data_IF_392097211934
#
_entry.id   IF_392097211934
#
_cell.length_a   1.000
_cell.length_b   1.000
_cell.length_c   1.000
_cell.angle_alpha   90.00
_cell.angle_beta   90.00
_cell.angle_gamma   90.00
#
_symmetry.space_group_name_H-M   'P 1'
#
loop_
_entity.id
_entity.type
_entity.pdbx_description
1 polymer ?
#
# COMPACT_ATOMS: atom_id res chain seq x y z
N UNK A 1 22.75 -22.22 -11.39
CA UNK A 1 23.17 -20.89 -12.42
C UNK A 1 22.26 -19.74 -11.43
N UNK A 2 22.96 -18.39 -11.61
CA UNK A 2 22.62 -17.55 -11.09
C UNK A 2 21.24 -17.00 -12.02
N UNK A 3 19.98 -16.65 -11.03
CA UNK A 3 19.13 -16.64 -11.73
C UNK A 3 18.99 -15.32 -12.12
N UNK A 4 18.45 -15.46 -13.80
CA UNK A 4 18.80 -13.42 -14.09
C UNK A 4 17.42 -12.71 -14.40
N UNK A 5 17.81 -11.52 -13.69
CA UNK A 5 16.14 -10.73 -14.10
C UNK A 5 16.57 -9.70 -14.29
N UNK A 6 15.60 -9.09 -15.39
CA UNK A 6 15.69 -7.71 -15.98
C UNK A 6 14.54 -7.12 -14.84
N UNK A 7 14.79 -5.26 -14.82
CA UNK A 7 14.09 -4.57 -14.22
C UNK A 7 14.33 -3.24 -15.45
N UNK A 8 12.87 -3.30 -15.82
CA UNK A 8 12.60 -1.78 -16.63
C UNK A 8 11.83 -0.74 -16.23
N UNK A 9 12.88 0.32 -16.12
CA UNK A 9 12.17 1.38 -14.95
C UNK A 9 13.11 1.47 -14.41
N UNK A 10 14.41 2.72 -14.11
CA UNK A 10 15.02 2.83 -12.78
C UNK A 10 14.62 4.19 -12.16
N UNK A 11 13.37 4.15 -11.86
CA UNK A 11 12.57 5.28 -10.88
C UNK A 11 13.16 5.01 -9.73
N UNK A 12 12.25 5.78 -8.43
CA UNK A 12 11.89 5.21 -7.25
C UNK A 12 11.93 3.72 -7.13
N UNK A 13 11.03 2.99 -7.41
CA UNK A 13 10.19 1.48 -7.24
C UNK A 13 11.57 1.23 -7.85
N UNK A 14 11.47 1.22 -9.28
CA UNK A 14 12.68 0.23 -10.41
C UNK A 14 14.14 0.23 -9.24
N UNK A 15 14.45 1.16 -8.91
CA UNK A 15 16.01 1.46 -8.34
C UNK A 15 15.96 0.46 -7.06
N UNK A 16 15.03 0.79 -5.79
CA UNK A 16 14.54 0.23 -5.31
C UNK A 16 14.24 -1.65 -5.07
N UNK A 17 13.72 -1.92 -6.20
CA UNK A 17 13.99 -3.20 -6.84
C UNK A 17 15.14 -3.84 -7.37
N UNK A 18 16.04 -3.36 -8.09
CA UNK A 18 17.08 -3.42 -8.81
C UNK A 18 17.99 -3.56 -7.03
N UNK A 19 18.15 -2.73 -6.27
CA UNK A 19 18.94 -2.62 -5.20
C UNK A 19 18.55 -4.20 -4.23
N UNK A 20 17.51 -4.94 -4.23
CA UNK A 20 16.92 -5.65 -4.01
C UNK A 20 17.10 -7.17 -4.38
N UNK A 21 17.43 -7.24 -5.83
CA UNK A 21 17.79 -8.28 -6.61
C UNK A 21 19.38 -8.26 -6.01
N UNK A 22 20.17 -7.29 -6.11
CA UNK A 22 21.60 -7.05 -6.23
C UNK A 22 21.84 -7.94 -4.77
N UNK A 23 21.21 -7.11 -3.88
CA UNK A 23 21.30 -8.03 -2.32
C UNK A 23 21.07 -9.10 -2.11
N UNK A 24 20.55 -9.63 -2.85
CA UNK A 24 20.20 -11.51 -2.92
C UNK A 24 20.97 -12.16 -4.00
N UNK A 25 21.94 -11.65 -4.57
CA UNK A 25 23.07 -11.95 -5.51
C UNK A 25 22.55 -12.44 -6.13
N UNK A 26 21.34 -11.96 -6.87
CA UNK A 26 20.95 -12.31 -8.68
C UNK A 26 21.50 -11.11 -9.37
N UNK A 27 21.76 -11.94 -10.63
CA UNK A 27 22.46 -11.35 -11.79
C UNK A 27 21.18 -10.43 -12.26
N UNK A 28 21.45 -8.82 -12.19
CA UNK A 28 20.40 -8.07 -12.83
C UNK A 28 20.78 -6.90 -14.05
N UNK A 29 19.92 -7.34 -15.09
CA UNK A 29 19.90 -6.34 -15.99
C UNK A 29 18.76 -4.99 -15.82
N UNK A 30 19.52 -3.88 -16.21
CA UNK A 30 18.91 -2.23 -15.95
C UNK A 30 18.17 -1.99 -17.39
N UNK A 31 17.34 -0.89 -17.74
CA UNK A 31 17.35 -0.63 -18.80
C UNK A 31 16.07 0.67 -18.23
N UNK A 32 16.79 1.81 -18.85
CA UNK A 32 15.58 2.66 -18.91
C UNK A 32 16.02 3.80 -19.85
N UNK A 33 14.98 4.55 -20.73
CA UNK A 33 15.58 5.46 -21.66
C UNK A 33 15.89 6.94 -20.73
N UNK A 34 15.68 6.91 -19.65
CA UNK A 34 16.37 8.15 -18.80
C UNK A 34 17.76 7.78 -18.43
N UNK A 35 18.82 8.32 -19.00
CA UNK A 35 19.86 7.87 -18.68
C UNK A 35 20.20 8.85 -16.87
N UNK A 36 19.26 9.79 -16.64
CA UNK A 36 19.30 10.30 -15.05
C UNK A 36 18.98 9.66 -14.36
N UNK A 37 17.84 8.69 -15.11
CA UNK A 37 17.26 7.67 -13.39
C UNK A 37 18.39 6.54 -13.80
N UNK A 38 19.31 6.28 -14.40
CA UNK A 38 20.00 5.42 -14.26
C UNK A 38 20.95 5.87 -12.65
N UNK A 39 21.70 6.96 -13.61
CA UNK A 39 22.87 7.72 -12.52
C UNK A 39 21.88 7.39 -11.05
N UNK A 40 21.05 8.42 -11.13
CA UNK A 40 20.50 8.26 -9.77
C UNK A 40 20.35 6.68 -9.50
N UNK A 41 20.02 5.51 -10.00
CA UNK A 41 20.25 4.38 -9.40
C UNK A 41 21.47 3.97 -8.90
N UNK A 42 22.65 4.17 -10.31
CA UNK A 42 24.02 3.44 -9.71
C UNK A 42 24.63 4.50 -8.47
N UNK A 43 24.12 5.77 -8.77
CA UNK A 43 24.78 6.31 -6.94
C UNK A 43 23.98 5.97 -5.80
N UNK A 44 22.75 5.57 -5.96
CA UNK A 44 22.29 4.43 -4.85
C UNK A 44 22.51 3.24 -4.08
N UNK A 45 22.46 2.42 -5.25
CA UNK A 45 23.14 1.54 -5.22
C UNK A 45 24.86 1.30 -4.51
N UNK A 46 25.53 2.63 -5.09
CA UNK A 46 26.99 2.78 -4.15
C UNK A 46 27.12 2.62 -3.13
N UNK A 47 25.33 3.30 -2.35
CA UNK A 47 25.27 3.88 -0.81
C UNK A 47 24.31 2.18 -0.33
N UNK A 48 24.36 1.75 -1.13
CA UNK A 48 22.94 0.83 -0.46
C UNK A 48 23.32 -0.67 -0.39
N UNK A 49 24.13 -0.84 -1.58
CA UNK A 49 24.72 -2.66 -1.46
C UNK A 49 26.32 -2.30 -2.14
N UNK A 50 26.85 -3.55 -1.45
CA UNK A 50 27.96 -4.08 -1.53
C UNK A 50 28.67 -4.88 -2.99
N UNK A 51 30.13 -4.39 -3.52
CA UNK A 51 30.08 -5.37 -4.25
C UNK A 51 29.25 -5.69 -5.70
N UNK A 52 28.25 -5.10 -6.22
CA UNK A 52 27.14 -5.46 -6.76
C UNK A 52 27.72 -5.42 -8.71
N UNK A 53 28.61 -4.94 -8.47
CA UNK A 53 29.24 -4.42 -10.37
C UNK A 53 29.44 -5.52 -10.48
N UNK A 54 29.90 -6.66 -10.48
CA UNK A 54 30.06 -8.24 -11.06
C UNK A 54 28.68 -8.44 -11.50
N UNK A 55 27.42 -8.08 -10.84
CA UNK A 55 26.07 -8.79 -10.94
C UNK A 55 25.24 -7.80 -11.28
N UNK A 56 25.08 -6.86 -11.79
CA UNK A 56 24.44 -5.51 -12.77
C UNK A 56 25.31 -5.67 -14.17
N UNK A 57 24.40 -5.49 -15.03
CA UNK A 57 24.24 -4.98 -16.63
C UNK A 57 23.74 -4.06 -16.62
N UNK A 58 24.11 -2.85 -17.57
CA UNK A 58 23.19 -1.84 -17.99
C UNK A 58 23.01 -1.78 -19.34
N UNK A 59 22.13 -1.79 -19.75
CA UNK A 59 21.39 -2.01 -21.54
C UNK A 59 21.24 -1.06 -21.56
N UNK A 60 22.11 -0.56 -23.20
CA UNK A 60 21.76 0.85 -23.93
C UNK A 60 20.48 0.35 -24.61
N UNK A 61 19.68 -0.84 -25.22
CA UNK A 61 18.63 -0.93 -25.97
C UNK A 61 18.01 -2.31 -25.56
N UNK A 62 16.89 -2.59 -25.85
CA UNK A 62 16.41 -4.13 -25.34
C UNK A 62 16.81 -4.69 -25.73
N UNK A 63 17.34 -4.57 -27.24
CA UNK A 63 17.77 -5.86 -27.88
C UNK A 63 18.56 -6.65 -27.32
N UNK A 64 19.74 -5.99 -26.50
CA UNK A 64 20.82 -6.10 -25.69
C UNK A 64 20.23 -7.46 -24.55
N UNK A 65 18.89 -7.41 -24.43
CA UNK A 65 18.53 -8.54 -23.21
C UNK A 65 19.01 -9.99 -23.59
N UNK A 66 19.85 -10.36 -23.01
CA UNK A 66 20.20 -11.71 -22.37
C UNK A 66 18.64 -12.73 -22.74
N UNK A 67 18.82 -13.57 -23.46
CA UNK A 67 17.94 -14.42 -23.85
C UNK A 67 17.42 -15.70 -22.80
N UNK A 68 18.20 -15.87 -21.62
CA UNK A 68 18.52 -16.62 -20.96
C UNK A 68 17.85 -15.87 -19.27
N UNK A 69 17.42 -14.38 -19.84
CA UNK A 69 15.92 -13.80 -18.43
C UNK A 69 15.47 -14.53 -18.05
N UNK A 70 15.44 -14.97 -16.47
CA UNK A 70 14.06 -15.68 -16.10
C UNK A 70 13.02 -15.12 -15.76
N UNK A 71 13.47 -13.80 -15.14
CA UNK A 71 12.30 -12.85 -14.67
C UNK A 71 12.32 -11.37 -15.07
N UNK A 72 11.28 -10.65 -15.46
CA UNK A 72 11.19 -9.26 -16.12
C UNK A 72 10.32 -8.51 -14.94
N UNK A 73 10.52 -7.28 -14.61
CA UNK A 73 9.93 -6.51 -13.87
C UNK A 73 9.83 -5.59 -14.20
N UNK A 74 8.81 -5.11 -15.29
CA UNK A 74 8.61 -3.66 -15.37
C UNK A 74 8.04 -2.85 -14.05
N UNK A 75 8.93 -1.39 -14.23
CA UNK A 75 8.68 -0.34 -13.10
C UNK A 75 9.07 1.08 -13.48
N UNK A 76 8.23 1.40 -14.87
CA UNK A 76 8.45 2.40 -15.68
C UNK A 76 7.27 3.09 -15.21
N UNK A 77 6.94 4.49 -15.79
CA UNK A 77 5.78 5.16 -15.43
C UNK A 77 4.47 4.53 -15.31
N UNK A 78 3.23 5.07 -14.42
CA UNK A 78 2.34 4.78 -14.38
C UNK A 78 1.28 4.96 -15.55
N UNK A 79 1.74 4.62 -16.70
CA UNK A 79 1.14 5.06 -18.39
C UNK A 79 0.78 3.61 -18.76
N UNK A 80 -0.76 3.27 -19.05
CA UNK A 80 -1.41 2.03 -19.26
C UNK A 80 -0.52 1.93 -21.24
N UNK A 81 -0.47 2.76 -22.00
CA UNK A 81 -0.24 3.14 -23.03
C UNK A 81 0.99 2.71 -23.47
N UNK A 82 1.72 3.00 -22.54
CA UNK A 82 3.52 3.26 -22.72
C UNK A 82 4.04 1.90 -22.30
N UNK A 83 3.30 0.96 -20.73
CA UNK A 83 3.29 -0.01 -20.71
C UNK A 83 2.53 -1.38 -21.39
N UNK A 84 1.24 -1.04 -21.94
CA UNK A 84 0.85 -2.02 -23.13
C UNK A 84 2.37 -1.84 -24.09
N UNK A 85 2.82 -0.68 -24.83
CA UNK A 85 3.86 -0.86 -26.15
C UNK A 85 5.07 -1.35 -25.61
N UNK A 86 5.49 -1.04 -24.21
CA UNK A 86 6.85 -2.09 -23.96
C UNK A 86 6.35 -3.45 -23.86
N UNK A 87 5.50 -4.24 -23.59
CA UNK A 87 5.14 -5.47 -23.55
C UNK A 87 5.20 -5.87 -24.41
N UNK A 88 4.42 -5.27 -25.94
CA UNK A 88 5.12 -6.14 -27.36
C UNK A 88 6.22 -6.08 -27.29
N UNK A 89 6.89 -5.01 -27.65
CA UNK A 89 8.44 -4.71 -27.85
C UNK A 89 8.91 -6.04 -27.23
N UNK A 90 8.95 -6.27 -25.58
CA UNK A 90 9.52 -7.03 -24.96
C UNK A 90 9.70 -8.90 -25.17
N UNK A 91 8.34 -9.20 -25.25
CA UNK A 91 7.71 -10.42 -25.49
C UNK A 91 8.64 -11.32 -26.60
N UNK A 92 8.56 -10.74 -28.17
CA UNK A 92 9.38 -11.57 -28.59
C UNK A 92 11.23 -11.70 -28.55
N UNK A 93 11.36 -10.67 -27.26
CA UNK A 93 13.17 -10.82 -26.64
C UNK A 93 13.53 -11.60 -26.11
N UNK A 94 12.16 -12.68 -25.52
CA UNK A 94 12.22 -13.02 -24.06
C UNK A 94 11.69 -14.82 -24.95
N UNK A 95 12.33 -15.49 -23.83
CA UNK A 95 12.39 -17.61 -24.26
C UNK A 95 10.90 -17.16 -23.67
N UNK A 96 10.19 -18.28 -24.08
CA UNK A 96 8.86 -18.69 -23.52
C UNK A 96 8.97 -19.14 -22.22
N UNK A 97 9.78 -19.07 -21.43
CA UNK A 97 9.72 -19.77 -19.95
C UNK A 97 9.96 -18.49 -19.03
N UNK A 98 10.34 -17.29 -19.49
CA UNK A 98 10.54 -16.37 -18.77
C UNK A 98 8.84 -15.37 -17.99
N UNK A 99 9.06 -15.54 -16.83
CA UNK A 99 8.07 -14.72 -16.40
C UNK A 99 8.37 -13.23 -16.22
N UNK A 100 6.91 -12.40 -16.95
CA UNK A 100 7.00 -11.13 -17.23
C UNK A 100 6.01 -10.69 -15.82
N UNK A 101 6.65 -9.67 -15.47
CA UNK A 101 5.98 -9.08 -14.51
C UNK A 101 5.89 -7.18 -14.79
N UNK A 102 4.47 -6.58 -14.01
CA UNK A 102 4.72 -5.30 -13.93
C UNK A 102 4.66 -5.18 -11.86
N UNK A 103 5.24 -3.73 -11.72
CA UNK A 103 4.53 -3.48 -10.49
C UNK A 103 3.74 -2.30 -10.26
N UNK A 104 3.16 -2.38 -11.58
CA UNK A 104 2.08 -1.42 -11.57
C UNK A 104 1.14 -1.62 -9.98
N UNK A 105 0.96 0.05 -9.37
CA UNK A 105 0.07 -0.11 -8.20
C UNK A 105 -1.35 -0.50 -8.61
N UNK A 106 -1.96 0.24 -10.16
CA UNK A 106 -3.29 0.31 -10.45
C UNK A 106 -3.73 0.30 -11.35
N UNK A 107 -3.35 -0.58 -12.65
CA UNK A 107 -3.42 -0.48 -13.57
C UNK A 107 -4.19 -1.94 -14.05
N UNK A 108 -4.69 -2.52 -14.69
CA UNK A 108 -4.97 -3.74 -15.05
C UNK A 108 -4.44 -4.76 -15.50
N UNK A 109 -4.14 -5.53 -14.44
CA UNK A 109 -3.08 -6.80 -15.25
C UNK A 109 -3.99 -7.91 -16.45
N UNK A 110 -5.54 -7.99 -16.57
CA UNK A 110 -6.07 -8.35 -17.42
C UNK A 110 -5.89 -7.56 -18.36
N UNK A 111 -5.99 -6.16 -18.48
CA UNK A 111 -6.02 -5.28 -19.98
C UNK A 111 -4.43 -5.51 -20.50
N UNK A 112 -3.61 -4.77 -19.61
CA UNK A 112 -2.00 -5.15 -19.78
C UNK A 112 -2.00 -6.83 -20.67
N UNK A 113 -2.40 -7.54 -20.05
CA UNK A 113 -1.94 -8.98 -20.34
C UNK A 113 -2.39 -8.92 -21.92
N UNK A 114 -3.02 -8.31 -22.77
CA UNK A 114 -3.37 -8.23 -23.93
C UNK A 114 -2.26 -7.62 -24.98
N UNK A 115 -1.59 -7.39 -24.83
CA UNK A 115 -0.40 -7.22 -25.21
C UNK A 115 0.62 -8.22 -25.41
N UNK A 116 0.32 -9.37 -24.48
CA UNK A 116 1.26 -10.35 -25.02
C UNK A 116 0.22 -11.29 -25.88
N UNK A 117 1.45 -12.66 -26.39
CA UNK A 117 0.74 -13.67 -26.93
C UNK A 117 0.90 -15.44 -26.06
N UNK A 118 2.07 -15.08 -25.24
CA UNK A 118 1.72 -16.04 -24.00
C UNK A 118 1.48 -15.39 -22.68
N UNK A 119 0.00 -14.93 -22.65
CA UNK A 119 -0.61 -14.52 -21.50
C UNK A 119 -0.40 -15.22 -19.99
N UNK A 120 -0.11 -16.58 -20.32
CA UNK A 120 0.35 -17.10 -18.85
C UNK A 120 1.39 -17.05 -18.19
N UNK A 121 2.54 -16.47 -18.48
CA UNK A 121 3.46 -16.16 -17.87
C UNK A 121 3.07 -14.74 -17.66
N UNK A 122 2.41 -13.71 -17.88
CA UNK A 122 2.02 -12.68 -16.92
C UNK A 122 1.50 -12.34 -15.75
N UNK A 123 2.08 -11.96 -14.91
CA UNK A 123 0.94 -11.17 -13.64
C UNK A 123 2.00 -10.05 -13.34
N UNK A 124 1.06 -9.52 -11.80
CA UNK A 124 1.49 -7.74 -11.16
C UNK A 124 2.26 -8.53 -10.16
N UNK A 125 3.51 -7.29 -10.20
CA UNK A 125 4.61 -8.33 -8.68
C UNK A 125 4.64 -6.98 -8.15
N UNK A 126 3.44 -6.73 -7.20
CA UNK A 126 3.48 -4.96 -6.52
C UNK A 126 4.42 -5.17 -5.42
N UNK A 127 5.13 -4.64 -5.52
CA UNK A 127 6.14 -4.16 -4.10
C UNK A 127 5.76 -2.92 -3.57
N UNK A 128 5.72 -2.34 -2.70
CA UNK A 128 5.14 -1.57 -1.45
C UNK A 128 6.99 -0.51 -1.22
N UNK A 129 6.47 0.65 -1.09
CA UNK A 129 7.45 1.97 -1.08
C UNK A 129 8.40 1.81 0.34
N UNK A 130 9.07 1.56 1.00
CA UNK A 130 10.69 1.60 -0.26
C UNK A 130 10.98 0.41 -0.13
N UNK A 131 10.79 -0.57 -1.39
CA UNK A 131 11.16 -1.81 -1.83
C UNK A 131 12.19 -2.30 -0.82
N UNK A 132 13.03 -1.74 -0.24
CA UNK A 132 14.27 -2.96 0.65
C UNK A 132 14.15 -2.96 2.57
N UNK A 133 12.68 -2.05 2.53
CA UNK A 133 11.99 -2.05 3.96
C UNK A 133 10.98 -2.82 3.91
N UNK A 134 9.88 -2.54 2.63
CA UNK A 134 8.59 -3.21 3.24
C UNK A 134 8.84 -4.50 3.16
N UNK A 135 8.13 -5.44 3.78
CA UNK A 135 8.37 -6.52 3.52
C UNK A 135 7.22 -7.40 2.86
N UNK A 136 6.04 -6.65 2.54
CA UNK A 136 4.83 -7.25 1.80
C UNK A 136 5.23 -7.23 0.15
N UNK A 137 4.87 -8.14 -0.40
CA UNK A 137 4.72 -8.12 -1.99
C UNK A 137 3.36 -8.72 -2.50
N UNK A 138 2.29 -8.08 -3.42
CA UNK A 138 1.42 -8.42 -4.08
C UNK A 138 1.74 -9.44 -5.69
N UNK A 139 1.19 -10.64 -5.90
CA UNK A 139 0.87 -11.30 -6.57
C UNK A 139 -0.22 -11.29 -7.45
N UNK A 140 0.13 -10.49 -8.25
CA UNK A 140 -1.55 -10.35 -8.81
C UNK A 140 -1.90 -11.02 -9.76
N UNK A 141 -2.70 -11.89 -10.18
CA UNK A 141 -2.88 -12.95 -11.19
C UNK A 141 -3.74 -12.25 -12.25
N UNK A 142 -3.43 -12.43 -13.34
CA UNK A 142 -4.38 -11.78 -14.84
C UNK A 142 -5.24 -13.70 -14.87
N UNK A 143 -6.23 -13.45 -15.30
CA UNK A 143 -7.23 -14.47 -16.06
C UNK A 143 -7.01 -15.75 -16.75
N UNK A 144 -6.04 -15.30 -17.09
CA UNK A 144 -4.51 -16.38 -17.73
C UNK A 144 -3.37 -16.76 -17.45
N UNK A 145 -2.99 -16.09 -16.35
CA UNK A 145 -1.56 -16.38 -15.23
C UNK A 145 -2.23 -18.05 -14.66
N UNK A 146 -1.02 -18.86 -15.21
CA UNK A 146 -1.25 -20.22 -15.03
C UNK A 146 -0.12 -20.55 -13.61
N UNK A 147 -0.78 -21.74 -13.33
CA UNK A 147 -0.02 -22.20 -11.86
C UNK A 147 1.11 -22.35 -11.75
N UNK A 148 2.05 -23.07 -12.86
CA UNK A 148 3.44 -22.91 -12.86
C UNK A 148 4.23 -21.82 -12.79
N UNK A 149 3.82 -20.47 -13.39
CA UNK A 149 4.27 -19.43 -13.65
C UNK A 149 4.31 -18.58 -12.14
N UNK A 150 3.18 -18.72 -11.86
CA UNK A 150 2.72 -18.33 -9.88
C UNK A 150 3.71 -18.84 -9.62
N UNK A 151 3.75 -20.17 -9.27
CA UNK A 151 4.51 -21.29 -8.40
C UNK A 151 6.49 -20.38 -8.47
N UNK A 152 6.79 -20.67 -9.83
CA UNK A 152 8.02 -20.21 -9.98
C UNK A 152 7.80 -18.40 -9.66
N UNK A 153 7.35 -17.30 -9.76
CA UNK A 153 7.18 -16.41 -9.20
C UNK A 153 7.47 -16.16 -7.60
N UNK A 154 6.38 -17.39 -6.85
CA UNK A 154 7.05 -17.05 -5.79
C UNK A 154 8.05 -17.54 -4.48
N UNK A 155 8.30 -18.40 -5.40
CA UNK A 155 10.10 -19.16 -5.24
C UNK A 155 10.68 -18.18 -5.35
N UNK A 156 10.77 -17.18 -6.29
CA UNK A 156 11.81 -16.16 -6.62
C UNK A 156 11.69 -14.92 -5.62
N UNK A 157 10.16 -14.97 -5.74
CA UNK A 157 9.74 -13.52 -4.22
C UNK A 157 10.25 -14.19 -2.73
N UNK A 158 9.94 -15.22 -2.43
CA UNK A 158 10.66 -15.97 -1.22
C UNK A 158 11.96 -15.74 -0.90
N UNK A 159 12.76 -15.88 -2.00
CA UNK A 159 14.39 -15.65 -2.00
C UNK A 159 14.71 -14.49 -1.89
N UNK A 160 14.01 -13.39 -2.14
CA UNK A 160 13.94 -12.01 -1.07
C UNK A 160 13.32 -11.82 -0.02
N UNK A 161 13.68 -12.73 1.03
CA UNK A 161 13.06 -12.43 2.20
C UNK A 161 11.46 -11.78 2.23
N UNK A 162 10.79 -11.35 1.45
CA UNK A 162 9.31 -10.93 1.21
C UNK A 162 8.36 -12.04 1.63
N UNK A 163 7.30 -11.17 2.19
CA UNK A 163 6.48 -12.22 2.28
C UNK A 163 4.76 -11.52 1.03
N UNK A 164 4.64 -12.85 0.78
CA UNK A 164 3.86 -12.64 -0.50
C UNK A 164 1.99 -12.71 0.62
N UNK A 165 1.53 -11.84 -0.58
CA UNK A 165 -0.19 -12.36 -0.71
C UNK A 165 -0.34 -12.30 -1.87
N UNK A 166 -1.31 -13.42 -2.24
CA UNK A 166 -1.98 -13.62 -3.82
C UNK A 166 -3.05 -13.03 -4.02
N UNK A 167 -3.55 -11.71 -5.22
CA UNK A 167 -5.16 -11.65 -5.28
C UNK A 167 -5.11 -11.89 -6.75
N UNK A 168 -6.45 -11.80 -7.17
CA UNK A 168 -6.74 -11.71 -8.38
C UNK A 168 -6.97 -10.22 -8.88
N UNK A 169 -6.72 -9.61 -10.71
CA UNK A 169 -6.74 -8.45 -10.77
C UNK A 169 -8.33 -8.05 -10.45
N UNK A 170 -8.11 -6.79 -9.71
CA UNK A 170 -9.29 -6.10 -9.55
C UNK A 170 -8.18 -4.56 -8.80
N UNK A 171 -9.32 -3.88 -9.25
CA UNK A 171 -8.88 -2.06 -9.33
C UNK A 171 -8.62 -1.61 -7.40
N UNK A 172 -7.20 -1.38 -7.32
CA UNK A 172 -6.11 -1.58 -6.34
C UNK A 172 -6.21 -2.60 -5.26
N UNK A 173 -5.94 -3.98 -6.13
CA UNK A 173 -5.52 -4.93 -5.35
C UNK A 173 -6.36 -5.54 -4.12
N UNK A 174 -5.26 -5.62 -2.82
CA UNK A 174 -5.89 -5.47 -1.96
C UNK A 174 -5.20 -4.51 -1.37
N UNK A 175 -4.50 -4.10 -0.73
CA UNK A 175 -3.76 -3.13 0.10
C UNK A 175 -4.78 -1.54 -0.49
N UNK A 176 -4.79 -1.19 -1.57
CA UNK A 176 -4.92 -0.02 -1.83
C UNK A 176 -6.49 0.28 -1.73
N UNK A 177 -7.03 -0.77 -2.21
CA UNK A 177 -8.52 -0.89 -2.21
C UNK A 177 -8.82 -0.98 -0.82
N UNK A 178 -8.54 -1.89 0.24
CA UNK A 178 -9.37 -1.90 1.78
C UNK A 178 -8.82 -1.18 2.39
N UNK A 179 -8.02 0.21 2.16
CA UNK A 179 -7.12 1.24 2.40
C UNK A 179 -7.89 2.36 2.16
N UNK A 180 -8.85 2.70 1.35
CA UNK A 180 -9.65 3.37 0.74
C UNK A 180 -9.89 4.29 1.88
N UNK A 181 -11.11 3.03 2.25
CA UNK A 181 -11.95 4.21 3.29
C UNK A 181 -10.94 4.50 4.88
N UNK A 182 -10.58 4.38 4.74
CA UNK A 182 -9.74 5.07 5.66
C UNK A 182 -9.56 6.51 5.99
N UNK A 183 -8.91 7.21 4.21
CA UNK A 183 -8.76 8.19 4.27
C UNK A 183 -10.35 8.74 3.45
N UNK A 184 -10.72 8.27 3.10
CA UNK A 184 -12.27 8.84 2.25
C UNK A 184 -13.55 8.74 3.28
N UNK A 185 -13.24 7.98 4.35
CA UNK A 185 -14.17 8.39 5.58
C UNK A 185 -13.46 9.57 6.51
N UNK A 186 -12.68 9.33 6.79
CA UNK A 186 -11.73 10.25 7.56
C UNK A 186 -12.23 12.24 6.61
N UNK A 187 -12.17 12.00 5.18
CA UNK A 187 -12.07 12.88 4.92
C UNK A 187 -13.93 14.02 4.82
N UNK A 188 -14.40 12.81 4.36
CA UNK A 188 -15.87 13.22 4.75
C UNK A 188 -16.31 13.42 6.15
N UNK A 189 -15.86 12.80 7.42
CA UNK A 189 -16.11 13.57 8.84
C UNK A 189 -15.77 14.98 8.31
N UNK A 190 -14.49 15.14 8.09
CA UNK A 190 -13.66 16.70 8.01
C UNK A 190 -14.69 17.40 7.33
N UNK A 191 -15.15 17.09 6.17
CA UNK A 191 -16.42 17.76 4.98
C UNK A 191 -17.23 17.87 6.16
N UNK A 192 -17.62 17.18 7.41
CA UNK A 192 -18.95 17.64 8.14
C UNK A 192 -18.94 18.17 9.37
N UNK A 193 -17.31 19.17 9.20
CA UNK A 193 -16.74 19.82 10.17
C UNK A 193 -16.45 19.10 11.85
N UNK A 194 -15.72 18.06 11.55
CA UNK A 194 -15.07 17.37 12.35
C UNK A 194 -13.53 17.88 12.08
N UNK A 195 -13.19 18.28 13.13
CA UNK A 195 -11.65 18.46 13.05
C UNK A 195 -10.63 17.59 12.91
N UNK A 196 -9.89 17.57 11.72
CA UNK A 196 -8.79 16.70 10.99
C UNK A 196 -7.99 16.11 12.34
N UNK A 197 -7.57 16.96 12.94
CA UNK A 197 -6.56 16.25 14.06
C UNK A 197 -7.11 15.62 15.01
N UNK A 198 -8.46 15.69 15.73
CA UNK A 198 -9.08 14.85 16.17
C UNK A 198 -9.10 13.75 16.01
N UNK A 199 -9.48 13.35 14.09
CA UNK A 199 -9.75 12.40 13.78
C UNK A 199 -7.96 11.30 13.50
N UNK A 200 -7.26 12.10 13.55
CA UNK A 200 -5.95 11.88 13.72
C UNK A 200 -5.65 11.35 15.01
N UNK A 201 -5.99 12.04 15.61
CA UNK A 201 -5.69 11.45 17.27
C UNK A 201 -5.96 10.58 17.56
N UNK A 202 -7.70 10.38 17.84
CA UNK A 202 -8.43 9.35 17.56
C UNK A 202 -7.90 7.67 17.13
N UNK A 203 -7.98 7.55 15.80
CA UNK A 203 -6.90 6.56 15.01
C UNK A 203 -5.62 6.10 15.47
N UNK A 204 -4.96 7.13 15.75
CA UNK A 204 -3.70 6.94 16.33
C UNK A 204 -3.52 6.22 18.15
N UNK A 205 -4.54 6.83 18.76
CA UNK A 205 -5.01 6.17 20.70
C UNK A 205 -5.52 5.06 20.58
N UNK A 206 -6.20 4.66 19.37
CA UNK A 206 -7.02 3.04 19.29
C UNK A 206 -5.50 2.19 19.08
N UNK A 207 -4.34 2.67 18.52
CA UNK A 207 -3.60 2.05 17.75
C UNK A 207 -2.87 1.90 16.46
N UNK A 208 -3.44 2.86 15.52
CA UNK A 208 -3.22 3.15 14.42
C UNK A 208 -1.48 4.04 14.30
N UNK A 209 -0.34 3.39 13.44
CA UNK A 209 0.38 4.09 13.81
C UNK A 209 0.97 6.09 13.24
N UNK A 210 -0.46 6.27 12.37
CA UNK A 210 -0.70 7.57 11.80
C UNK A 210 -1.73 7.50 11.64
N UNK A 211 -2.27 9.09 11.94
CA UNK A 211 -3.71 9.26 11.34
C UNK A 211 -4.19 9.25 9.98
N UNK A 212 -5.33 9.69 9.66
CA UNK A 212 -5.54 9.46 8.55
C UNK A 212 -4.93 10.84 7.10
N UNK A 213 -5.03 11.74 7.97
CA UNK A 213 -4.59 12.94 7.46
C UNK A 213 -3.13 13.12 7.40
N UNK A 214 -2.22 12.42 8.62
CA UNK A 214 -0.72 12.35 8.97
C UNK A 214 -0.13 11.66 7.91
N UNK A 215 -0.80 10.46 7.68
CA UNK A 215 -0.85 9.72 6.41
C UNK A 215 -0.68 9.98 4.86
N UNK A 216 -1.67 10.51 4.43
CA UNK A 216 -1.94 11.64 4.09
C UNK A 216 -0.86 12.21 2.92
N UNK A 217 -0.62 13.15 4.12
CA UNK A 217 0.80 14.16 4.11
C UNK A 217 1.98 13.26 3.63
N UNK A 218 1.68 12.57 4.27
CA UNK A 218 2.83 11.53 4.37
C UNK A 218 3.50 10.89 2.60
N UNK A 219 2.41 10.39 2.13
CA UNK A 219 2.45 9.74 1.27
C UNK A 219 2.41 10.20 -0.25
N UNK A 220 1.77 11.90 0.23
CA UNK A 220 1.66 12.85 -1.42
C UNK A 220 -0.07 12.67 -1.48
N UNK A 221 -0.71 14.01 -1.11
CA UNK A 221 -1.88 14.09 -1.28
C UNK A 221 -2.21 13.74 -2.65
N UNK A 222 -1.88 14.08 -3.79
CA UNK A 222 -1.80 13.88 -5.04
C UNK A 222 -1.61 12.57 -5.46
N UNK A 223 -0.63 12.01 -4.73
CA UNK A 223 -0.97 10.22 -4.93
C UNK A 223 -1.55 9.75 -4.63
N UNK A 224 -2.35 9.88 -3.19
CA UNK A 224 -3.57 9.65 -2.77
C UNK A 224 -4.09 9.42 -3.58
N UNK A 225 -4.56 10.67 -3.68
CA UNK A 225 -5.95 11.17 -4.64
C UNK A 225 -6.17 10.46 -6.04
N UNK A 226 -4.81 10.04 -6.74
CA UNK A 226 -4.79 9.39 -8.10
C UNK A 226 -5.70 8.13 -7.60
N UNK A 227 -4.87 7.74 -6.89
CA UNK A 227 -5.71 6.21 -6.51
C UNK A 227 -6.82 5.61 -6.27
N UNK A 228 -7.00 6.88 -5.72
CA UNK A 228 -9.19 6.89 -5.13
C UNK A 228 -9.44 6.69 -6.13
N UNK A 229 -9.53 8.03 -7.17
CA UNK A 229 -9.84 8.15 -8.53
C UNK A 229 -9.96 6.89 -9.26
N UNK A 230 -8.68 6.43 -9.98
CA UNK A 230 -8.71 5.42 -10.27
C UNK A 230 -10.05 4.09 -10.34
N UNK A 231 -9.56 3.88 -8.83
CA UNK A 231 -10.59 2.91 -8.15
C UNK A 231 -11.96 3.45 -7.93
N UNK A 232 -12.34 4.84 -8.42
CA UNK A 232 -13.36 4.93 -8.91
C UNK A 232 -14.14 4.53 -9.33
N UNK A 233 -13.10 5.64 -10.58
CA UNK A 233 -13.56 5.31 -12.20
C UNK A 233 -13.89 3.68 -12.51
N UNK A 234 -13.05 2.89 -12.01
CA UNK A 234 -13.23 1.74 -12.37
C UNK A 234 -14.19 1.03 -11.83
N UNK A 235 -14.77 1.08 -10.61
CA UNK A 235 -15.68 0.53 -9.74
C UNK A 235 -16.89 1.01 -9.88
N UNK A 236 -16.90 2.32 -9.80
CA UNK A 236 -18.53 3.05 -9.60
C UNK A 236 -18.70 2.99 -8.12
N UNK A 237 -18.24 2.89 -6.93
CA UNK A 237 -18.66 2.89 -6.16
C UNK A 237 -18.02 4.12 -5.25
N UNK A 238 -19.80 4.41 -4.92
CA UNK A 238 -20.35 5.95 -4.26
C UNK A 238 -19.37 6.28 -2.61
N UNK A 239 -19.24 5.15 -1.94
CA UNK A 239 -18.31 4.82 -0.99
C UNK A 239 -16.94 5.32 -0.88
N UNK A 240 -16.20 5.04 -1.92
CA UNK A 240 -14.92 4.96 -2.72
C UNK A 240 -14.79 6.11 -3.32
N UNK A 241 -15.90 7.13 -3.65
CA UNK A 241 -16.15 8.51 -4.34
C UNK A 241 -14.34 9.28 -3.65
N UNK A 242 -13.53 10.00 -4.62
CA UNK A 242 -12.82 10.73 -4.22
C UNK A 242 -13.01 12.22 -3.89
N UNK A 243 -12.22 12.72 -2.78
CA UNK A 243 -12.71 13.69 -1.73
C UNK A 243 -12.48 14.94 -2.66
N UNK A 244 -13.39 16.08 -2.85
CA UNK A 244 -13.38 17.33 -3.12
C UNK A 244 -12.23 18.49 -2.87
N UNK A 245 -11.72 18.20 -1.31
CA UNK A 245 -10.93 18.50 -0.16
C UNK A 245 -9.33 18.45 -0.80
N UNK A 246 -9.13 17.11 -1.58
CA UNK A 246 -8.10 16.46 -1.69
C UNK A 246 -7.58 17.86 -3.05
N UNK A 247 -9.02 17.57 -4.03
CA UNK A 247 -8.44 18.23 -5.23
C UNK A 247 -8.25 19.36 -5.26
N UNK A 248 -8.78 20.43 -4.47
CA UNK A 248 -8.20 21.88 -3.60
C UNK A 248 -7.37 21.89 -3.48
N UNK A 249 -6.81 21.08 -2.37
CA UNK A 249 -5.26 21.23 -2.04
C UNK A 249 -4.31 21.23 -3.53
N UNK A 250 -4.75 19.99 -4.08
CA UNK A 250 -3.83 19.72 -5.06
C UNK A 250 -3.83 21.33 -6.12
N UNK A 251 -4.86 21.88 -6.24
CA UNK A 251 -5.12 23.06 -6.46
C UNK A 251 -3.81 24.05 -6.26
N UNK A 252 -3.82 23.98 -5.02
CA UNK A 252 -3.27 24.73 -4.19
C UNK A 252 -1.69 24.48 -3.66
N UNK A 253 -1.38 23.81 -4.27
CA UNK A 253 0.49 22.99 -4.32
C UNK A 253 0.18 22.57 -2.66
N UNK A 254 -0.73 22.09 -1.80
CA UNK A 254 -0.26 21.50 -0.84
C UNK A 254 -0.43 20.07 -0.77
N UNK A 255 0.60 19.61 -0.95
CA UNK A 255 0.97 17.97 -1.42
C UNK A 255 1.52 17.39 -0.30
N UNK A 256 1.64 17.56 1.09
CA UNK A 256 2.29 17.42 1.71
C UNK A 256 3.54 17.59 2.64
N UNK A 257 4.78 16.76 3.10
CA UNK A 257 5.59 16.66 3.66
C UNK A 257 6.63 17.06 2.35
N UNK A 258 6.30 16.71 0.94
CA UNK A 258 6.78 17.09 -0.54
C UNK A 258 6.76 18.44 -0.75
N UNK A 259 5.94 19.22 -0.06
CA UNK A 259 6.00 20.85 -0.43
C UNK A 259 5.90 21.53 0.70
N UNK A 260 6.47 20.73 1.87
CA UNK A 260 6.30 21.15 3.64
C UNK A 260 5.15 21.86 3.90
N UNK A 261 4.08 21.73 2.82
CA UNK A 261 2.45 21.96 3.63
C UNK A 261 1.31 20.79 2.87
N UNK A 262 0.42 20.31 3.59
CA UNK A 262 -0.35 19.54 3.31
C UNK A 262 -2.04 19.76 4.41
N UNK A 263 -2.52 19.23 4.83
CA UNK A 263 -3.05 19.40 6.32
C UNK A 263 -2.76 19.90 7.60
N UNK A 264 -1.38 19.23 7.51
CA UNK A 264 -0.31 20.09 8.60
C UNK A 264 0.85 20.76 7.42
N UNK A 265 1.34 21.94 8.80
CA UNK A 265 2.60 22.44 8.12
C UNK A 265 4.01 21.66 8.42
N UNK A 266 4.97 21.32 7.58
CA UNK A 266 5.94 20.71 7.90
C UNK A 266 7.20 21.72 7.90
N UNK A 267 8.63 21.96 9.39
CA UNK A 267 8.33 20.28 9.62
C UNK A 267 7.46 20.32 10.69
N UNK A 268 6.82 19.43 11.50
CA UNK A 268 6.20 18.88 12.56
C UNK A 268 6.45 17.88 13.67
N UNK A 269 6.34 18.13 14.66
CA UNK A 269 6.68 17.08 15.77
C UNK A 269 5.75 16.07 15.71
N UNK A 270 5.84 14.94 15.73
CA UNK A 270 5.06 13.48 15.87
C UNK A 270 4.24 12.97 16.79
N UNK A 271 2.97 13.73 17.53
CA UNK A 271 2.49 12.83 18.39
C UNK A 271 2.41 10.80 18.33
N UNK A 272 3.36 10.56 19.20
CA UNK A 272 3.57 9.07 19.01
C UNK A 272 2.92 8.39 20.70
N UNK A 273 2.19 7.44 20.83
CA UNK A 273 1.08 6.70 21.54
C UNK A 273 2.33 5.46 21.82
N UNK A 274 2.99 5.39 23.07
CA UNK A 274 3.93 4.25 23.69
C UNK A 274 3.17 3.57 24.31
N UNK A 275 2.40 2.27 23.23
CA UNK A 275 1.48 1.54 24.14
C UNK A 275 2.48 0.20 24.97
N UNK A 276 2.07 -0.05 26.57
CA UNK A 276 3.48 -0.49 27.12
C UNK A 276 2.17 -1.88 27.03
N UNK A 277 1.62 -1.96 27.42
CA UNK A 277 0.29 -3.06 27.18
C UNK A 277 -0.94 -3.26 26.19
N UNK A 278 -1.36 -4.58 25.54
CA UNK A 278 -2.49 -4.98 24.89
C UNK A 278 -3.38 -5.22 26.35
N UNK A 279 -4.64 -4.64 26.15
CA UNK A 279 -5.91 -4.50 26.96
C UNK A 279 -6.95 -5.85 26.36
N UNK A 280 -7.74 -6.51 26.67
CA UNK A 280 -8.14 -7.80 26.00
C UNK A 280 -9.79 -7.02 25.74
N UNK A 281 -9.86 -5.37 25.95
CA UNK A 281 -10.96 -5.19 25.10
C UNK A 281 -11.34 -4.67 23.60
N UNK A 282 -11.75 -5.23 23.10
CA UNK A 282 -12.14 -5.34 21.51
C UNK A 282 -13.29 -4.72 21.20
N UNK A 283 -13.47 -3.74 20.54
CA UNK A 283 -15.04 -3.49 20.21
C UNK A 283 -15.68 -2.36 20.59
N UNK A 284 -16.90 -1.74 20.88
CA UNK A 284 -17.74 -0.69 21.17
C UNK A 284 -18.32 -1.32 22.60
N UNK A 285 -17.78 -0.45 23.87
CA UNK A 285 -18.57 -0.70 25.01
C UNK A 285 -19.36 0.40 25.60
N UNK A 286 -20.54 0.16 26.13
CA UNK A 286 -21.45 1.21 26.79
C UNK A 286 -21.28 0.93 28.65
N UNK A 287 -21.38 2.11 29.17
CA UNK A 287 -21.61 2.21 30.58
C UNK A 287 -22.43 3.37 31.30
N UNK A 288 -22.97 2.98 32.07
CA UNK A 288 -24.07 4.11 32.43
C UNK A 288 -24.34 5.25 32.05
N UNK A 289 -23.24 6.29 32.00
CA UNK A 289 -23.02 7.36 31.49
C UNK A 289 -21.89 7.75 30.37
N UNK A 290 -21.26 6.73 30.12
CA UNK A 290 -20.24 7.00 28.97
C UNK A 290 -19.99 5.81 27.78
N UNK A 291 -19.79 6.08 26.56
CA UNK A 291 -19.44 5.05 25.33
C UNK A 291 -18.03 5.18 25.45
N UNK A 292 -17.71 4.04 25.20
CA UNK A 292 -16.05 4.09 24.38
C UNK A 292 -15.46 3.14 23.16
N UNK A 293 -14.51 2.94 22.74
CA UNK A 293 -14.54 2.52 21.14
C UNK A 293 -12.89 2.08 21.35
N UNK A 294 -12.21 1.09 21.59
CA UNK A 294 -10.92 -0.09 21.42
C UNK A 294 -10.47 -1.12 20.75
N UNK A 295 -9.59 -1.32 20.49
CA UNK A 295 -9.32 -2.31 19.71
C UNK A 295 -7.93 -2.93 20.54
N UNK A 296 -7.91 -3.18 21.90
CA UNK A 296 -7.18 -3.13 22.70
C UNK A 296 -5.96 -2.37 23.69
N UNK A 297 -5.24 -1.11 22.82
CA UNK A 297 -4.57 0.06 22.83
C UNK A 297 -4.54 0.69 23.75
N UNK A 298 -5.32 2.06 22.96
CA UNK A 298 -5.96 2.91 23.93
C UNK A 298 -8.05 3.11 23.61
N UNK A 299 -8.51 4.14 24.11
CA UNK A 299 -9.33 4.26 24.09
C UNK A 299 -9.75 5.58 23.33
N UNK A 300 -11.60 5.37 22.64
CA UNK A 300 -11.71 6.72 22.19
C UNK A 300 -13.08 6.48 23.01
N UNK A 301 -13.60 7.54 23.88
CA UNK A 301 -14.80 7.90 24.58
C UNK A 301 -15.58 8.96 23.99
N UNK A 302 -16.74 8.98 24.06
CA UNK A 302 -17.81 9.47 23.79
C UNK A 302 -19.17 9.29 24.35
N UNK A 303 -20.04 10.42 23.53
CA UNK A 303 -21.67 10.32 24.23
C UNK A 303 -21.21 10.15 26.09
N UNK A 304 -20.60 10.91 27.04
CA UNK A 304 -20.66 11.20 27.93
C UNK A 304 -20.96 12.22 28.67
N UNK A 305 -21.71 11.96 30.06
CA UNK A 305 -22.25 13.32 30.97
C UNK A 305 -21.45 14.10 31.97
N UNK A 306 -20.62 13.03 32.33
CA UNK A 306 -19.61 13.97 33.42
C UNK A 306 -17.86 13.88 33.02
N UNK A 307 -16.77 14.70 32.58
CA UNK A 307 -15.80 14.22 32.30
C UNK A 307 -14.56 13.75 33.22
N UNK A 308 -14.95 14.27 34.41
CA UNK A 308 -14.00 13.82 35.36
C UNK A 308 -14.06 12.36 36.18
N UNK A 309 -15.54 12.07 36.28
CA UNK A 309 -15.85 10.50 36.49
C UNK A 309 -15.48 9.74 35.45
N UNK A 310 -15.64 10.21 34.06
CA UNK A 310 -15.22 9.27 33.10
C UNK A 310 -13.96 8.67 33.14
N UNK A 311 -12.90 9.77 33.39
CA UNK A 311 -11.89 9.90 33.14
C UNK A 311 -11.02 8.93 34.17
N UNK A 312 -11.97 8.89 35.33
CA UNK A 312 -11.14 7.84 36.27
C UNK A 312 -11.34 6.46 36.20
N UNK A 313 -13.03 6.41 35.74
CA UNK A 313 -13.53 5.06 35.43
C UNK A 313 -12.20 4.50 34.01
N UNK A 314 -11.90 5.36 32.92
CA UNK A 314 -11.11 4.82 32.34
C UNK A 314 -9.51 4.60 32.87
N UNK A 315 -9.31 5.29 33.43
CA UNK A 315 -7.75 4.84 33.48
C UNK A 315 -8.24 3.68 34.69
N UNK A 316 -9.03 3.39 35.58
CA UNK A 316 -9.13 2.25 36.50
C UNK A 316 -9.33 0.69 35.79
N UNK A 317 -10.02 1.23 34.15
CA UNK A 317 -9.98 0.16 33.28
C UNK A 317 -8.31 -0.41 32.84
N UNK A 318 -7.39 0.31 33.14
CA UNK A 318 -6.07 0.43 32.61
C UNK A 318 -5.97 0.93 31.30
N UNK A 319 -6.58 1.87 30.91
CA UNK A 319 -6.17 2.67 29.68
C UNK A 319 -5.25 3.62 29.79
N UNK A 320 -4.17 3.63 29.79
CA UNK A 320 -2.89 4.61 29.84
C UNK A 320 -3.50 6.05 28.37
N UNK A 321 -3.93 5.53 27.40
CA UNK A 321 -4.11 6.36 26.16
C UNK A 321 -5.30 6.75 26.04
N UNK A 322 -5.97 7.85 25.85
CA UNK A 322 -7.43 8.05 25.87
C UNK A 322 -7.60 9.15 25.12
N UNK A 323 -8.80 9.11 24.04
CA UNK A 323 -9.45 10.44 23.50
C UNK A 323 -10.34 11.16 23.82
N UNK A 324 -11.05 12.02 24.59
CA UNK A 324 -12.81 12.29 25.01
C UNK A 324 -13.00 13.03 23.86
N UNK A 325 -14.37 13.18 23.15
CA UNK A 325 -14.92 13.91 22.36
C UNK A 325 -16.51 14.42 22.72
N UNK A 326 -16.89 15.56 22.79
CA UNK A 326 -18.53 15.38 22.51
C UNK A 326 -19.68 14.90 21.18
N UNK A 327 -19.17 14.25 19.96
CA UNK A 327 -19.84 13.65 19.39
C UNK A 327 -20.49 11.93 19.91
N UNK A 328 -21.95 12.10 19.96
CA UNK A 328 -22.42 11.05 20.39
C UNK A 328 -22.41 9.81 19.77
N UNK A 329 -21.24 9.55 18.60
CA UNK A 329 -21.00 8.57 17.99
C UNK A 329 -19.30 8.50 18.02
N UNK A 330 -18.84 7.08 17.55
CA UNK A 330 -17.29 6.57 17.64
C UNK A 330 -16.78 7.45 16.05
N UNK A 331 -16.28 8.00 16.24
CA UNK A 331 -15.10 8.41 14.92
C UNK A 331 -14.54 7.05 14.56
N UNK A 332 -13.27 6.67 14.89
CA UNK A 332 -12.99 5.02 14.87
C UNK A 332 -13.86 4.46 14.31
N UNK A 333 -14.70 3.95 15.03
CA UNK A 333 -15.78 2.56 14.88
C UNK A 333 -16.02 3.13 13.35
N UNK A 334 -16.82 4.32 13.03
CA UNK A 334 -17.35 4.42 11.65
C UNK A 334 -16.03 4.38 10.74
N UNK A 335 -14.93 4.58 10.70
CA UNK A 335 -13.90 4.42 9.74
C UNK A 335 -13.28 2.97 9.66
N UNK A 336 -13.36 2.42 11.03
CA UNK A 336 -13.24 0.63 10.93
C UNK A 336 -14.47 -0.27 10.29
N UNK A 337 -15.19 0.30 10.20
CA UNK A 337 -16.67 -0.12 9.76
C UNK A 337 -16.47 -0.51 8.41
N UNK A 338 -16.13 0.25 7.68
CA UNK A 338 -16.27 0.76 6.42
C UNK A 338 -14.69 -0.26 5.53
N UNK A 339 -13.45 -0.68 6.59
CA UNK A 339 -12.69 -0.76 6.60
C UNK A 339 -12.91 -2.21 6.34
N UNK A 340 -13.41 -2.71 7.20
CA UNK A 340 -14.13 -4.53 7.75
C UNK A 340 -14.99 -4.65 6.14
N UNK A 341 -16.07 -3.80 6.22
CA UNK A 341 -16.85 -4.11 5.26
C UNK A 341 -16.31 -4.16 3.72
N UNK A 342 -15.32 -3.33 3.12
CA UNK A 342 -14.58 -3.39 1.76
C UNK A 342 -13.49 -4.62 2.05
N UNK A 343 -12.66 -5.23 3.13
CA UNK A 343 -12.14 -6.26 3.30
C UNK A 343 -13.68 -7.39 3.03
N UNK A 344 -14.22 -7.71 3.39
CA UNK A 344 -15.51 -8.68 3.83
C UNK A 344 -15.78 -8.37 2.24
N UNK A 345 -16.17 -7.37 1.33
CA UNK A 345 -16.16 -7.42 -0.26
C UNK A 345 -14.98 -8.01 -1.03
N UNK A 346 -14.13 -7.58 -0.62
CA UNK A 346 -13.06 -8.24 -1.23
C UNK A 346 -12.68 -10.00 -0.95
N UNK A 347 -12.81 -10.32 -0.05
CA UNK A 347 -13.04 -11.64 0.29
C UNK A 347 -14.60 -12.39 -0.21
N UNK A 348 -15.68 -11.66 -0.26
CA UNK A 348 -16.81 -12.29 -0.57
C UNK A 348 -16.79 -12.57 -2.36
N UNK A 349 -15.82 -11.65 -3.12
CA UNK A 349 -15.75 -11.34 -4.65
C UNK A 349 -14.65 -12.45 -4.95
N UNK A 350 -14.04 -13.33 -4.13
CA UNK A 350 -13.04 -14.13 -4.63
C UNK A 350 -11.98 -13.32 -4.70
N UNK A 351 -11.40 -12.17 -4.63
CA UNK A 351 -10.41 -11.65 -5.17
C UNK A 351 -8.99 -12.41 -4.20
N UNK A 352 -9.05 -11.97 -2.50
CA UNK A 352 -7.67 -12.99 -1.97
C UNK A 352 -8.52 -13.69 -1.34
N UNK A 353 -7.11 -14.51 -0.42
CA UNK A 353 -8.04 -14.99 0.32
C UNK A 353 -8.14 -14.73 2.28
N UNK A 354 -9.04 -14.96 2.68
CA UNK A 354 -9.22 -14.23 4.16
C UNK A 354 -7.74 -14.32 5.09
N UNK A 355 -6.39 -15.15 4.56
CA UNK A 355 -5.23 -15.18 5.35
C UNK A 355 -4.39 -13.96 4.50
N UNK A 356 -4.28 -13.64 3.38
CA UNK A 356 -3.41 -13.13 2.68
C UNK A 356 -4.77 -11.39 3.19
N UNK A 357 -6.00 -11.67 2.92
CA UNK A 357 -6.16 -9.76 2.93
C UNK A 357 -5.78 -9.66 4.28
N UNK A 358 -6.02 -10.40 5.51
CA UNK A 358 -5.43 -9.79 6.76
C UNK A 358 -4.13 -9.51 6.64
N UNK A 359 -3.24 -10.50 6.11
CA UNK A 359 -1.85 -10.62 6.37
C UNK A 359 -1.12 -8.84 5.32
N UNK A 360 -2.01 -9.09 4.09
CA UNK A 360 -1.64 -7.82 3.42
C UNK A 360 -1.97 -6.65 3.85
N UNK A 361 -3.15 -6.54 4.82
CA UNK A 361 -3.21 -5.20 6.09
C UNK A 361 -2.13 -5.30 7.05
N UNK A 362 -1.97 -6.05 7.61
CA UNK A 362 -1.23 -5.76 8.77
C UNK A 362 0.42 -5.38 7.84
N UNK A 363 1.25 -6.29 6.68
CA UNK A 363 2.52 -5.89 6.68
C UNK A 363 2.38 -4.94 5.92
N UNK A 364 1.16 -3.92 4.64
CA UNK A 364 1.46 -2.95 3.56
C UNK A 364 0.36 -2.08 4.47
N UNK A 365 0.40 -1.52 5.37
CA UNK A 365 -0.52 -0.50 6.48
C UNK A 365 0.25 -0.37 7.79
N UNK A 366 0.52 -1.89 8.02
CA UNK A 366 0.36 -1.94 9.81
C UNK A 366 -0.63 -1.46 10.66
N UNK A 367 -1.42 -2.03 9.62
CA UNK A 367 -3.63 -1.87 10.61
C UNK A 367 -3.12 -2.91 12.20
N UNK A 368 -3.51 -2.29 13.23
CA UNK A 368 -3.62 -3.31 14.30
C UNK A 368 -4.40 -4.07 14.86
N UNK A 369 -5.19 -4.91 13.85
CA UNK A 369 -5.84 -5.92 13.84
C UNK A 369 -6.24 -7.00 12.75
N UNK A 370 -7.00 -7.94 12.48
CA UNK A 370 -7.54 -8.80 11.33
C UNK A 370 -8.56 -7.82 11.18
N UNK A 371 -8.58 -7.22 9.77
CA UNK A 371 -10.07 -6.94 8.95
C UNK A 371 -11.31 -7.67 8.63
N UNK A 372 -10.67 -8.72 8.82
CA UNK A 372 -11.55 -10.19 8.70
C UNK A 372 -11.43 -11.02 10.37
N UNK A 373 -12.47 -10.89 10.93
CA UNK A 373 -12.77 -11.91 11.70
C UNK A 373 -12.47 -10.98 13.01
N UNK A 374 -11.71 -10.11 13.65
CA UNK A 374 -12.01 -9.59 14.65
C UNK A 374 -12.92 -9.11 15.11
N UNK A 375 -13.66 -8.13 14.11
CA UNK A 375 -14.85 -7.83 14.70
C UNK A 375 -16.15 -8.52 13.89
N UNK A 376 -17.15 -9.14 14.85
CA UNK A 376 -18.59 -9.70 14.29
C UNK A 376 -18.98 -8.68 13.29
#
# INVERSE_FOLDING_TARGET
MDKKVLVIGCGTMGRGIIALFLKNNYFVQIYDENKNAIERTINFLNENVENYSKNLKILSNLNEIDRETDFVIEAIIENFEEKFKLFKILEPLLKRDTIISTNTSSLSINELSEALNYRERFLGVHFFNPPLIMKLVEIVLSSWTSQNFLEKTIEIIKSLSKEIVICKDSPGFIVNRIARPFYLTALRMYENGIDFTLIDRVMKVIGFKMGPFELMDLIGIDINYSVSKIIYEKTGLERLKPSKIQEEMIKKGFLGIKTNKGFYEYPRNYEKFNFKTKLNFFGLYEKENFKFFTIGYGAEIFDYENENQTVETIRNLGFEHFVLHNFKFSIAKKIIDEIVFEAKEVYKNNIASKEDINKAMKLGTNYPFNVIGDFK
#
